data_IF_627107222500
#
_entry.id   IF_627107222500
#
_cell.length_a   1.000
_cell.length_b   1.000
_cell.length_c   1.000
_cell.angle_alpha   90.00
_cell.angle_beta   90.00
_cell.angle_gamma   90.00
#
_symmetry.space_group_name_H-M   'P 1'
#
loop_
_entity.id
_entity.type
_entity.pdbx_description
1 polymer ?
#
# COMPACT_ATOMS: atom_id res chain seq x y z
N UNK A 1 3.25 9.40 9.32
CA UNK A 1 3.57 9.98 8.59
C UNK A 1 1.80 10.73 8.51
N UNK A 2 1.73 11.91 8.06
CA UNK A 2 0.72 12.19 7.34
C UNK A 2 0.99 13.39 6.24
N UNK A 3 0.24 13.50 5.43
CA UNK A 3 0.60 13.98 3.89
C UNK A 3 -1.30 14.00 3.49
N UNK A 4 -1.21 15.29 2.80
CA UNK A 4 -2.36 15.78 2.10
C UNK A 4 -2.07 15.47 0.48
N UNK A 5 -2.95 14.28 -0.40
CA UNK A 5 -2.43 13.90 -1.35
C UNK A 5 -3.17 14.11 -2.09
N UNK A 6 -3.57 13.76 -3.92
CA UNK A 6 -4.64 13.48 -4.62
C UNK A 6 -4.24 11.79 -4.65
N UNK A 7 -5.18 11.36 -5.12
CA UNK A 7 -6.04 10.01 -5.96
C UNK A 7 -5.48 9.79 -7.08
N UNK A 8 -4.59 9.16 -7.87
CA UNK A 8 -4.42 9.36 -9.43
C UNK A 8 -5.10 7.84 -9.61
N UNK A 9 -4.85 7.08 -8.72
CA UNK A 9 -5.33 5.65 -9.50
C UNK A 9 -5.23 4.55 -8.07
N UNK A 10 -6.39 4.08 -8.21
CA UNK A 10 -6.18 2.75 -6.99
C UNK A 10 -6.51 1.57 -7.98
N UNK A 11 -5.19 0.85 -7.41
CA UNK A 11 -5.11 -1.03 -8.45
C UNK A 11 -6.33 -1.98 -7.59
N UNK A 12 -6.34 -3.05 -8.37
CA UNK A 12 -7.47 -4.13 -7.42
C UNK A 12 -6.94 -4.63 -6.30
N UNK A 13 -7.95 -4.95 -5.35
CA UNK A 13 -7.24 -5.70 -4.21
C UNK A 13 -6.74 -7.04 -4.72
N UNK A 14 -5.65 -7.38 -3.81
CA UNK A 14 -5.41 -8.86 -3.93
C UNK A 14 -4.89 -9.32 -2.67
N UNK A 15 -4.68 -10.78 -2.28
CA UNK A 15 -4.24 -11.47 -0.95
C UNK A 15 -3.31 -12.39 -1.54
N UNK A 16 -2.29 -12.38 -1.14
CA UNK A 16 -0.86 -13.75 -1.18
C UNK A 16 -1.35 -14.32 0.18
N UNK A 17 -1.41 -15.65 -0.26
CA UNK A 17 -0.98 -16.73 0.90
C UNK A 17 0.51 -17.02 1.02
N UNK A 18 1.15 -16.91 2.25
CA UNK A 18 2.14 -16.89 2.67
C UNK A 18 1.89 -18.10 4.02
N UNK A 19 3.53 -18.66 3.93
CA UNK A 19 3.67 -19.46 5.32
C UNK A 19 4.06 -18.56 6.26
N UNK A 20 3.57 -18.85 7.43
CA UNK A 20 4.22 -18.10 8.90
C UNK A 20 5.03 -18.92 9.48
N UNK A 21 6.37 -18.35 9.99
CA UNK A 21 7.66 -18.97 10.66
C UNK A 21 7.15 -20.02 12.32
N UNK A 22 6.63 -20.82 12.13
CA UNK A 22 6.24 -22.06 12.98
C UNK A 22 5.21 -22.63 12.81
N UNK A 23 4.87 -22.25 11.74
CA UNK A 23 3.56 -23.39 10.92
C UNK A 23 2.28 -22.38 10.52
N UNK A 24 1.49 -22.45 10.19
CA UNK A 24 0.56 -21.68 9.89
C UNK A 24 0.20 -21.61 8.50
N UNK A 25 -1.21 -20.73 8.23
CA UNK A 25 -1.16 -20.34 6.60
C UNK A 25 -1.73 -18.67 6.73
N UNK A 26 -1.36 -17.40 6.44
CA UNK A 26 -1.53 -16.44 6.15
C UNK A 26 -1.56 -15.65 5.34
N UNK A 27 -2.78 -14.64 4.85
CA UNK A 27 -3.14 -13.92 3.75
C UNK A 27 -2.15 -12.46 3.74
N UNK A 28 -1.91 -12.10 2.95
CA UNK A 28 -1.19 -10.83 3.11
C UNK A 28 -2.28 -9.97 1.79
N UNK A 29 -2.91 -9.02 2.63
CA UNK A 29 -3.72 -8.26 1.77
C UNK A 29 -3.39 -6.86 1.76
N UNK A 30 -3.57 -6.52 -0.15
CA UNK A 30 -3.16 -5.09 -0.39
C UNK A 30 -3.89 -4.71 -1.17
N UNK A 31 -3.82 -3.33 -1.71
CA UNK A 31 -4.37 -2.73 -2.13
C UNK A 31 -3.51 -1.86 -2.58
N UNK A 32 -2.87 -1.31 -3.97
CA UNK A 32 -2.02 -0.40 -3.93
C UNK A 32 -2.72 1.28 -4.70
N UNK A 33 -2.23 1.95 -4.29
CA UNK A 33 -3.17 3.59 -4.78
C UNK A 33 -1.25 4.56 -5.21
N UNK A 34 -1.58 4.86 -6.54
CA UNK A 34 -0.94 6.60 -6.64
C UNK A 34 -1.48 7.52 -6.34
N UNK A 35 -0.56 8.08 -5.61
CA UNK A 35 -0.84 9.20 -5.13
C UNK A 35 -0.44 10.66 -5.48
N UNK A 36 -0.35 11.49 -5.50
CA UNK A 36 0.24 12.71 -5.93
C UNK A 36 -0.01 13.59 -4.94
N UNK A 37 1.36 13.97 -4.50
CA UNK A 37 2.10 14.80 -3.28
C UNK A 37 2.85 15.76 -4.32
N UNK A 38 2.41 17.51 -3.86
CA UNK A 38 2.81 18.24 -4.48
C UNK A 38 2.79 18.41 -6.09
N UNK A 39 4.17 17.84 -6.22
CA UNK A 39 4.35 17.63 -8.40
C UNK A 39 4.65 16.36 -8.06
N UNK A 40 4.90 15.55 -7.25
CA UNK A 40 5.43 14.49 -7.30
C UNK A 40 4.56 13.15 -7.61
N UNK A 41 4.49 11.69 -7.34
CA UNK A 41 3.67 11.11 -7.76
C UNK A 41 4.55 9.76 -6.50
N UNK A 42 3.75 9.04 -5.49
CA UNK A 42 3.77 8.67 -4.48
C UNK A 42 3.21 7.06 -4.58
N UNK A 43 3.78 6.24 -4.63
CA UNK A 43 3.01 4.55 -4.83
C UNK A 43 3.11 4.23 -3.25
N UNK A 44 1.63 3.91 -2.74
CA UNK A 44 1.57 2.95 -1.75
C UNK A 44 0.52 1.88 -1.85
N UNK A 45 0.53 1.48 -0.36
CA UNK A 45 -0.43 -0.03 -0.42
C UNK A 45 -1.20 0.18 0.72
N UNK A 46 -2.24 0.07 0.59
CA UNK A 46 -3.08 -0.18 2.01
C UNK A 46 -2.86 -1.53 2.04
N UNK A 47 -3.22 -2.09 3.25
CA UNK A 47 -2.41 -3.53 3.88
C UNK A 47 -3.55 -3.80 5.29
N UNK A 48 -3.38 -5.31 4.94
CA UNK A 48 -4.20 -6.04 6.23
C UNK A 48 -5.52 -5.54 6.14
N UNK A 49 -6.36 -5.48 7.16
CA UNK A 49 -7.60 -5.14 7.51
C UNK A 49 -7.79 -3.62 6.33
N UNK A 50 -7.42 -2.86 6.86
CA UNK A 50 -7.60 -1.40 6.30
C UNK A 50 -7.84 -1.83 4.68
N UNK A 51 -7.28 -2.49 4.18
CA UNK A 51 -7.10 -3.10 2.31
C UNK A 51 -8.03 -4.15 2.10
N UNK A 52 -8.71 -4.98 3.28
CA UNK A 52 -9.27 -5.56 3.12
C UNK A 52 -11.14 -5.06 3.44
N UNK A 53 -11.06 -3.89 4.48
CA UNK A 53 -12.08 -2.82 4.68
C UNK A 53 -12.35 -2.52 3.07
N UNK A 54 -11.31 -2.00 2.36
CA UNK A 54 -11.50 -1.10 1.59
C UNK A 54 -11.85 -1.37 0.05
N UNK A 55 -12.18 -3.43 0.06
CA UNK A 55 -11.38 -3.50 -1.08
C UNK A 55 -12.30 -3.27 -2.44
N UNK A 56 -13.36 -2.76 -2.07
CA UNK A 56 -14.34 -2.47 -3.61
C UNK A 56 -14.46 -1.21 -2.92
N UNK A 57 -13.80 -0.47 -2.60
CA UNK A 57 -13.70 1.28 -1.87
C UNK A 57 -13.95 1.75 -3.51
N UNK A 58 -14.66 2.37 -3.81
CA UNK A 58 -14.18 3.77 -5.07
C UNK A 58 -13.59 4.86 -4.37
N UNK A 59 -12.43 5.44 -4.41
CA UNK A 59 -11.61 6.12 -4.18
C UNK A 59 -11.95 7.50 -5.33
N UNK A 60 -12.09 8.71 -4.76
CA UNK A 60 -12.37 9.79 -5.75
C UNK A 60 -11.10 10.16 -6.73
N UNK A 61 -10.69 9.88 -7.92
CA UNK A 61 -9.62 10.52 -8.42
C UNK A 61 -10.03 12.06 -8.73
N UNK A 62 -8.23 12.47 -8.33
CA UNK A 62 -8.44 14.61 -8.73
C UNK A 62 -8.73 15.22 -7.13
N UNK A 63 -9.41 14.15 -6.12
CA UNK A 63 -10.07 15.20 -4.97
C UNK A 63 -8.29 14.81 -3.54
N UNK A 64 -8.57 15.85 -2.43
CA UNK A 64 -7.81 15.95 -1.97
C UNK A 64 -8.32 15.09 -0.70
N UNK A 65 -7.30 14.23 -0.17
CA UNK A 65 -7.59 13.47 0.89
C UNK A 65 -6.19 13.15 1.70
N UNK A 66 -6.81 13.22 3.25
CA UNK A 66 -5.20 13.24 4.06
C UNK A 66 -5.20 11.42 3.88
N UNK A 67 -3.99 10.89 3.67
CA UNK A 67 -2.93 10.24 4.01
C UNK A 67 -1.89 9.79 5.19
N UNK A 68 -2.28 8.50 5.45
CA UNK A 68 -1.70 8.17 6.67
C UNK A 68 -0.79 7.12 6.81
N UNK A 69 0.01 6.85 6.80
CA UNK A 69 0.84 5.35 6.80
C UNK A 69 2.19 5.43 7.46
N UNK A 70 2.85 4.76 7.18
CA UNK A 70 4.44 4.77 7.69
C UNK A 70 5.11 3.88 6.37
N UNK A 71 6.43 4.56 6.53
CA UNK A 71 7.64 3.95 5.04
C UNK A 71 7.94 2.10 5.94
N UNK A 72 7.55 0.99 4.80
CA UNK A 72 8.59 0.09 5.66
C UNK A 72 9.78 -0.53 4.44
N UNK A 73 11.00 -0.58 5.16
CA UNK A 73 12.20 -1.35 4.70
C UNK A 73 11.81 -2.84 4.11
N UNK A 74 11.58 -3.06 2.59
CA UNK A 74 11.57 -4.36 2.33
C UNK A 74 13.01 -4.78 1.38
N UNK A 75 13.41 -6.26 1.76
CA UNK A 75 14.32 -6.73 0.70
C UNK A 75 13.92 -7.87 0.19
N UNK A 76 14.32 -8.05 -1.19
CA UNK A 76 14.13 -9.50 -1.83
C UNK A 76 15.13 -10.12 -2.10
N UNK A 77 15.29 -11.36 -2.52
CA UNK A 77 16.34 -11.87 -3.34
C UNK A 77 16.01 -11.97 -5.13
N UNK A 78 16.86 -11.46 -5.87
CA UNK A 78 16.26 -11.61 -7.56
C UNK A 78 16.99 -12.76 -8.16
N UNK A 79 16.93 -12.97 -9.20
CA UNK A 79 17.85 -14.59 -9.87
C UNK A 79 18.85 -14.41 -9.79
N UNK A 80 19.94 -13.50 -9.53
CA UNK A 80 20.79 -13.44 -9.30
C UNK A 80 21.34 -13.84 -8.17
N UNK A 81 20.54 -13.83 -7.09
CA UNK A 81 20.76 -14.05 -5.97
C UNK A 81 20.92 -13.04 -4.61
N UNK A 82 20.96 -11.84 -5.93
CA UNK A 82 21.27 -10.11 -5.03
C UNK A 82 20.22 -9.66 -4.32
N UNK A 83 20.62 -9.22 -3.25
CA UNK A 83 19.32 -8.49 -2.36
C UNK A 83 19.19 -7.25 -2.96
N UNK A 84 17.78 -7.21 -3.08
CA UNK A 84 16.99 -5.82 -3.89
C UNK A 84 16.83 -5.12 -2.46
N UNK A 85 16.35 -3.79 -2.63
CA UNK A 85 15.94 -3.10 -1.43
C UNK A 85 14.73 -2.13 -2.18
N UNK A 86 13.63 -1.76 -0.93
CA UNK A 86 12.47 -1.20 -1.40
C UNK A 86 12.23 -0.41 -0.45
N UNK A 87 12.06 0.74 -0.37
CA UNK A 87 10.68 1.48 0.66
C UNK A 87 9.45 1.68 0.31
N UNK A 88 8.79 1.13 1.18
CA UNK A 88 7.38 0.92 0.87
C UNK A 88 6.45 1.78 1.70
N UNK A 89 5.74 2.72 0.88
CA UNK A 89 4.98 2.98 2.20
C UNK A 89 3.56 2.28 2.71
N UNK A 90 3.00 2.01 3.41
CA UNK A 90 2.14 1.32 4.11
C UNK A 90 1.03 2.50 4.64
N UNK A 91 -0.30 2.06 3.79
CA UNK A 91 -1.21 3.56 4.35
C UNK A 91 -2.24 2.84 5.26
N UNK A 92 -2.42 3.53 6.25
CA UNK A 92 -3.41 2.76 7.55
C UNK A 92 -4.43 4.01 7.67
N UNK A 93 -4.82 4.75 6.96
CA UNK A 93 -5.77 5.32 6.48
C UNK A 93 -5.85 6.40 5.37
N UNK A 94 -7.05 6.70 4.63
CA UNK A 94 -7.13 7.80 3.84
C UNK A 94 -8.60 8.30 3.89
N UNK A 95 -8.60 9.53 4.30
CA UNK A 95 -9.51 10.63 4.88
C UNK A 95 -9.74 11.62 3.85
N UNK A 96 -10.94 11.92 3.29
CA UNK A 96 -11.58 12.63 2.41
C UNK A 96 -11.32 13.87 3.43
N UNK A 97 -11.04 15.42 2.29
CA UNK A 97 -11.17 16.46 2.98
C UNK A 97 -12.53 17.05 2.89
#
# INVERSE_FOLDING_TARGET
MEALVMIKEVGAYSERQYQKQGGGTEYFKSRGVVMKLGGDELYGEMTGEFASKNRDTQFLQNQPYIAKGFWKHRTWQDQNGQTRHENAFYITDLQEL
#
